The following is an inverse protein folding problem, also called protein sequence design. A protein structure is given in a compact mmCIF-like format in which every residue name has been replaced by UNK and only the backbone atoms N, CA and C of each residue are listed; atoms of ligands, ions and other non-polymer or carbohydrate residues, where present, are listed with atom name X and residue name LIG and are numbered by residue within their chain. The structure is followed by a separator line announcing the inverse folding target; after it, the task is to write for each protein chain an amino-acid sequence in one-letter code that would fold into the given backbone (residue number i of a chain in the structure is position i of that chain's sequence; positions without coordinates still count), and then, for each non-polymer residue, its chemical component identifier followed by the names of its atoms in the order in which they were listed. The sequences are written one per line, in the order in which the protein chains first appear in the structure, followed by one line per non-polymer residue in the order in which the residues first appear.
data_IF_183902528085
#
_entry.id   IF_183902528085
#
_cell.length_a   1.000
_cell.length_b   1.000
_cell.length_c   1.000
_cell.angle_alpha   90.00
_cell.angle_beta   90.00
_cell.angle_gamma   90.00
#
_symmetry.space_group_name_H-M   'P 1'
#
loop_
_entity.id
_entity.type
_entity.pdbx_description
1 polymer ?
#
# COMPACT_ATOMS: atom_id res chain seq x y z
N UNK A 1 2.58 11.84 -11.41
CA UNK A 1 3.75 11.71 -11.05
C UNK A 1 4.52 11.46 -9.81
N UNK A 2 3.32 11.81 -8.85
CA UNK A 2 3.76 11.00 -7.53
C UNK A 2 3.80 9.48 -7.30
N UNK A 3 3.26 8.95 -7.80
CA UNK A 3 3.64 7.31 -7.98
C UNK A 3 4.45 6.42 -8.13
N UNK A 4 5.42 7.40 -8.74
CA UNK A 4 6.66 7.33 -9.73
C UNK A 4 7.80 7.28 -8.84
N UNK A 5 7.63 8.50 -7.66
CA UNK A 5 8.70 8.32 -6.60
C UNK A 5 8.85 7.61 -5.67
N UNK A 6 7.55 6.66 -5.28
CA UNK A 6 7.48 5.51 -4.29
C UNK A 6 7.90 4.15 -4.62
N UNK A 7 7.86 3.60 -6.41
CA UNK A 7 8.70 2.50 -6.43
C UNK A 7 10.21 2.40 -5.75
N UNK A 8 10.67 3.26 -5.88
CA UNK A 8 12.43 2.90 -5.31
C UNK A 8 11.98 3.05 -4.11
N UNK A 9 11.05 2.91 -2.81
CA UNK A 9 11.26 2.77 -1.30
C UNK A 9 11.35 1.24 -1.57
N UNK A 10 11.87 0.82 -0.10
CA UNK A 10 11.82 -0.48 -0.04
C UNK A 10 10.61 -0.90 0.47
N UNK A 11 9.27 -0.49 0.85
CA UNK A 11 7.74 -0.30 0.81
C UNK A 11 7.26 -0.65 -0.41
N UNK A 12 7.58 0.36 -1.40
CA UNK A 12 7.22 0.63 -2.28
C UNK A 12 7.80 -0.53 -3.35
N UNK A 13 8.57 -0.88 -3.29
CA UNK A 13 9.17 -2.22 -4.19
C UNK A 13 8.55 -3.74 -3.75
N UNK A 14 8.31 -3.72 -2.24
CA UNK A 14 7.66 -5.07 -1.39
C UNK A 14 6.29 -5.02 -2.04
N UNK A 15 5.30 -3.72 -1.87
CA UNK A 15 4.71 -3.57 -2.43
C UNK A 15 4.22 -3.12 -3.89
N UNK A 16 5.03 -3.49 -4.86
CA UNK A 16 5.25 -2.58 -5.93
C UNK A 16 3.80 -3.55 -6.84
N UNK A 17 3.45 -4.52 -7.46
CA UNK A 17 2.68 -6.18 -8.11
C UNK A 17 1.93 -5.26 -7.29
N UNK A 18 1.58 -5.21 -5.88
CA UNK A 18 -0.12 -5.20 -5.19
C UNK A 18 -0.27 -3.69 -5.05
N UNK A 19 0.43 -2.21 -5.58
CA UNK A 19 0.41 -1.45 -5.02
C UNK A 19 -0.20 -1.06 -6.95
N UNK A 20 0.40 -1.44 -7.74
CA UNK A 20 0.00 -0.94 -9.00
C UNK A 20 -1.91 -1.50 -9.27
N UNK A 21 -1.78 -3.35 -8.72
CA UNK A 21 -3.78 -3.01 -8.68
C UNK A 21 -4.41 -2.40 -7.60
N UNK A 22 -4.02 -2.51 -6.30
CA UNK A 22 -4.44 -1.41 -5.29
C UNK A 22 -4.69 0.14 -5.56
N UNK A 23 -3.89 0.96 -6.09
CA UNK A 23 -3.90 1.93 -6.80
C UNK A 23 -4.97 2.16 -7.88
N UNK A 24 -5.17 0.97 -8.73
CA UNK A 24 -5.76 1.52 -9.55
C UNK A 24 -7.57 1.94 -9.72
N UNK A 25 -8.03 1.15 -8.17
CA UNK A 25 -8.93 1.55 -7.89
C UNK A 25 -9.41 1.66 -6.24
N UNK A 26 -8.90 1.17 -5.30
CA UNK A 26 -9.29 1.46 -4.16
C UNK A 26 -8.37 2.44 -3.24
N UNK A 27 -6.97 2.63 -3.72
CA UNK A 27 -6.89 4.06 -3.28
C UNK A 27 -7.23 5.64 -2.93
N UNK A 28 -7.77 5.67 -1.72
CA UNK A 28 -8.42 7.10 -1.38
C UNK A 28 -7.11 7.89 -0.82
N UNK A 29 -6.18 7.80 0.12
CA UNK A 29 -5.00 8.92 0.19
C UNK A 29 -3.98 8.25 0.77
N UNK A 30 -2.92 8.94 0.41
CA UNK A 30 -1.71 8.29 1.35
C UNK A 30 -0.76 9.97 1.65
N UNK A 31 0.20 9.04 2.44
CA UNK A 31 1.17 9.73 3.31
C UNK A 31 2.66 9.34 3.45
N UNK A 32 3.48 9.96 2.83
CA UNK A 32 5.22 9.18 3.51
C UNK A 32 5.33 10.44 3.77
N UNK A 33 6.03 10.45 5.24
CA UNK A 33 6.77 11.01 6.25
C UNK A 33 8.02 10.24 7.17
N UNK A 34 9.00 10.66 7.55
CA UNK A 34 9.82 10.28 8.37
C UNK A 34 10.23 8.56 8.29
N UNK A 35 9.90 8.40 6.65
CA UNK A 35 10.57 7.15 6.44
C UNK A 35 9.23 5.92 6.48
N UNK A 36 8.37 6.77 7.35
CA UNK A 36 7.06 5.62 7.68
C UNK A 36 5.72 6.13 6.04
N UNK A 37 5.33 5.58 5.63
CA UNK A 37 4.74 4.86 4.72
C UNK A 37 3.03 4.93 5.54
N UNK A 38 1.81 5.79 5.13
CA UNK A 38 0.77 5.59 5.22
C UNK A 38 -0.22 5.85 4.17
N UNK A 39 -1.35 4.57 4.48
CA UNK A 39 -2.05 4.19 2.96
C UNK A 39 -3.36 3.76 3.37
N UNK A 40 -4.32 4.81 3.11
CA UNK A 40 -6.07 4.58 3.20
C UNK A 40 -6.94 4.10 1.88
N UNK A 41 -7.14 2.90 1.90
CA UNK A 41 -7.94 2.21 0.70
C UNK A 41 -9.16 1.80 1.04
N UNK A 42 -10.19 2.46 0.19
CA UNK A 42 -11.48 1.80 0.49
C UNK A 42 -11.81 0.91 -0.41
N UNK A 43 -12.76 -0.05 0.05
CA UNK A 43 -13.47 -1.25 -0.91
C UNK A 43 -12.22 -1.99 -1.34
N UNK A 44 -11.61 -2.47 -0.02
CA UNK A 44 -10.87 -3.81 -0.36
C UNK A 44 -10.96 -5.02 -0.04
N UNK A 45 -10.43 -5.58 -1.06
CA UNK A 45 -10.64 -6.97 -1.50
C UNK A 45 -9.37 -7.87 -0.51
N UNK A 46 -9.23 -8.77 0.53
CA UNK A 46 -8.06 -9.69 0.93
C UNK A 46 -8.26 -10.63 0.60
N UNK A 47 -7.38 -11.64 -0.16
CA UNK A 47 -7.20 -12.68 -0.50
C UNK A 47 -6.05 -13.99 0.18
N UNK A 48 -6.80 -14.45 0.90
CA UNK A 48 -5.81 -15.99 1.09
C UNK A 48 -6.07 -16.63 0.44
N UNK A 49 -5.24 -17.90 0.56
CA UNK A 49 -5.55 -19.15 -0.29
C UNK A 49 -6.89 -19.91 -0.34
N UNK A 50 -7.73 -19.57 0.92
CA UNK A 50 -8.71 -20.30 1.02
C UNK A 50 -10.44 -19.02 1.19
N UNK A 51 -9.41 -18.06 1.58
CA UNK A 51 -10.45 -16.82 2.59
C UNK A 51 -10.38 -15.40 1.49
N UNK A 52 -11.85 -14.96 1.27
CA UNK A 52 -11.81 -13.52 0.97
C UNK A 52 -12.34 -12.60 1.64
N UNK A 53 -12.00 -11.40 2.47
CA UNK A 53 -12.05 -10.47 3.78
C UNK A 53 -12.33 -9.21 2.48
N UNK A 54 -13.31 -9.13 2.61
CA UNK A 54 -13.86 -7.41 2.25
C UNK A 54 -13.88 -6.57 3.25
N UNK A 55 -13.61 -5.16 2.78
CA UNK A 55 -13.63 -4.44 3.99
C UNK A 55 -13.76 -2.75 3.61
N UNK A 56 -14.54 -2.31 3.58
CA UNK A 56 -15.20 -0.68 3.45
C UNK A 56 -14.02 0.26 3.48
N UNK A 57 -12.75 0.37 4.17
CA UNK A 57 -11.78 1.01 4.56
C UNK A 57 -10.87 0.85 5.05
N UNK A 58 -9.63 0.61 4.86
CA UNK A 58 -8.37 -0.13 5.25
C UNK A 58 -7.59 1.22 5.94
N UNK A 59 -6.42 1.01 6.42
CA UNK A 59 -5.55 1.71 6.79
C UNK A 59 -4.29 1.23 7.20
N UNK A 60 -3.15 1.18 6.09
CA UNK A 60 -1.79 0.20 6.27
C UNK A 60 -0.89 1.26 6.62
N UNK A 61 -0.25 1.53 7.84
CA UNK A 61 1.16 2.00 8.12
C UNK A 61 2.15 1.26 8.05
N UNK A 62 3.36 1.73 7.18
CA UNK A 62 4.95 0.69 7.16
C UNK A 62 5.66 1.41 7.04
N UNK A 63 6.94 1.08 7.93
CA UNK A 63 8.28 1.68 7.83
C UNK A 63 8.87 0.93 6.80
N UNK A 64 9.76 1.71 6.11
CA UNK A 64 11.22 1.48 5.72
C UNK A 64 11.68 0.09 6.47
N UNK A 65 11.44 -1.39 5.94
CA UNK A 65 12.98 -2.18 6.74
C UNK A 65 13.65 -2.49 6.61
N UNK A 66 14.99 -1.43 5.57
CA UNK A 66 16.12 -1.72 5.79
C UNK A 66 17.05 -1.22 7.32
N UNK A 67 17.72 -2.44 7.47
CA UNK A 67 18.47 -2.75 8.58
C UNK A 67 19.12 -1.59 7.98
N UNK A 68 19.88 -0.75 8.65
CA UNK A 68 21.57 -0.13 8.64
C UNK A 68 22.77 -1.17 8.35
#
# INVERSE_FOLDING_TARGET
MAYQLYRNTTLGNSLQESLDELIQGSLNTYRFCDNVWTFVLNDVEFREVTDLVKVDKVKIVACDGKSE
#
